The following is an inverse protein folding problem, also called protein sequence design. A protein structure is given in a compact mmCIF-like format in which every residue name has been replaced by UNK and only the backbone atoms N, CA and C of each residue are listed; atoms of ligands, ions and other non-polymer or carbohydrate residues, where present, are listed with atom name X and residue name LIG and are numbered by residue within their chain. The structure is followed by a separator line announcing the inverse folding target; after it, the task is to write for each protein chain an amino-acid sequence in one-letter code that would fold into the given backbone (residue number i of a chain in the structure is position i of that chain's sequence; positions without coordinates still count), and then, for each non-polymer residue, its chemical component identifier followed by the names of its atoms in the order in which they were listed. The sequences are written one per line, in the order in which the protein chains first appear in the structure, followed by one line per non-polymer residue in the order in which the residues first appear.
data_IF_714989953257
#
_entry.id   IF_714989953257
#
_cell.length_a   1.000
_cell.length_b   1.000
_cell.length_c   1.000
_cell.angle_alpha   90.00
_cell.angle_beta   90.00
_cell.angle_gamma   90.00
#
_symmetry.space_group_name_H-M   'P 1'
#
loop_
_entity.id
_entity.type
_entity.pdbx_description
1 polymer ?
#
# COMPACT_ATOMS: atom_id res chain seq x y z
N UNK A 1 12.65 -54.83 -38.11
CA UNK A 1 11.19 -54.33 -37.57
C UNK A 1 11.62 -52.95 -36.41
N UNK A 2 12.30 -52.11 -36.59
CA UNK A 2 12.88 -50.85 -36.42
C UNK A 2 11.73 -50.52 -34.69
N UNK A 3 12.46 -49.67 -33.98
CA UNK A 3 11.69 -49.10 -33.11
C UNK A 3 12.69 -48.16 -32.47
N UNK A 4 12.43 -47.38 -33.20
CA UNK A 4 12.93 -46.46 -32.94
C UNK A 4 12.16 -45.71 -31.93
N UNK A 5 12.56 -45.17 -30.89
CA UNK A 5 12.18 -44.72 -29.38
C UNK A 5 12.47 -42.89 -29.13
N UNK A 6 11.72 -41.86 -30.09
CA UNK A 6 11.76 -40.80 -29.92
C UNK A 6 11.81 -40.20 -28.23
N UNK A 7 12.62 -40.05 -27.53
CA UNK A 7 12.69 -39.60 -26.51
C UNK A 7 12.14 -37.85 -26.40
N UNK A 8 11.23 -37.82 -25.51
CA UNK A 8 10.24 -36.18 -25.66
C UNK A 8 10.80 -35.94 -25.03
N UNK A 9 11.93 -35.03 -24.52
CA UNK A 9 12.30 -34.24 -23.61
C UNK A 9 11.83 -32.77 -23.16
N UNK A 10 10.29 -33.16 -22.04
CA UNK A 10 9.24 -32.23 -21.90
C UNK A 10 10.41 -30.55 -20.74
N UNK A 11 10.69 -29.69 -21.45
CA UNK A 11 11.10 -28.86 -20.86
C UNK A 11 10.08 -28.06 -20.22
N UNK A 12 10.23 -27.70 -18.73
CA UNK A 12 9.41 -27.37 -17.28
C UNK A 12 9.81 -25.87 -17.68
N UNK A 13 9.31 -24.79 -18.96
CA UNK A 13 9.09 -23.47 -17.60
C UNK A 13 8.78 -23.43 -16.81
N UNK A 14 9.51 -22.94 -15.76
CA UNK A 14 9.04 -22.32 -14.26
C UNK A 14 8.79 -21.44 -14.42
N UNK A 15 7.38 -20.46 -14.60
CA UNK A 15 6.90 -19.05 -14.86
C UNK A 15 7.78 -19.07 -13.07
N UNK A 16 8.60 -18.00 -13.14
CA UNK A 16 8.97 -17.30 -12.07
C UNK A 16 7.92 -16.06 -12.02
N UNK A 17 6.80 -16.15 -11.97
CA UNK A 17 5.71 -14.93 -11.13
C UNK A 17 6.89 -14.00 -10.21
N UNK A 18 7.19 -12.95 -11.46
CA UNK A 18 7.80 -11.48 -10.23
C UNK A 18 6.56 -10.96 -9.76
N UNK A 19 6.98 -11.03 -8.13
CA UNK A 19 6.45 -10.01 -7.70
C UNK A 19 5.89 -8.78 -8.38
N UNK A 20 4.82 -8.42 -8.92
CA UNK A 20 4.61 -7.21 -9.69
C UNK A 20 4.64 -5.73 -8.70
N UNK A 21 6.03 -5.08 -8.76
CA UNK A 21 6.22 -4.08 -7.79
C UNK A 21 5.34 -3.02 -8.14
N UNK A 22 4.67 -2.25 -7.36
CA UNK A 22 3.69 -0.82 -7.19
C UNK A 22 4.88 0.39 -7.72
N UNK A 23 4.21 1.33 -8.61
CA UNK A 23 5.40 2.56 -8.81
C UNK A 23 4.55 3.23 -7.19
N UNK A 24 5.56 3.89 -6.47
CA UNK A 24 4.74 4.80 -5.53
C UNK A 24 6.03 5.98 -5.25
N UNK A 25 5.88 6.96 -4.95
CA UNK A 25 7.20 8.21 -4.26
C UNK A 25 8.31 7.53 -3.74
N UNK A 26 8.03 6.92 -3.11
CA UNK A 26 9.25 6.30 -2.81
C UNK A 26 10.34 4.96 -3.53
N UNK A 27 9.39 4.77 -4.85
CA UNK A 27 9.93 3.93 -5.38
C UNK A 27 8.97 2.76 -5.38
N UNK A 28 9.26 1.36 -6.20
CA UNK A 28 8.23 0.34 -6.41
C UNK A 28 8.64 -0.18 -5.30
N UNK A 29 7.11 -0.60 -4.76
CA UNK A 29 6.76 -1.32 -3.95
C UNK A 29 6.39 -2.24 -3.90
N UNK A 30 7.09 -3.44 -3.10
CA UNK A 30 5.81 -4.90 -3.39
C UNK A 30 5.78 -5.53 -1.96
N UNK A 31 5.73 -6.88 -1.95
CA UNK A 31 5.37 -7.56 -0.35
C UNK A 31 4.21 -6.78 0.33
N UNK A 32 3.00 -6.18 -0.23
CA UNK A 32 2.29 -5.24 0.86
C UNK A 32 1.54 -6.54 1.81
N UNK A 33 1.55 -6.26 2.93
CA UNK A 33 1.17 -6.99 4.35
C UNK A 33 -0.23 -6.18 5.09
N UNK A 34 -1.33 -6.50 5.11
CA UNK A 34 -2.15 -6.02 6.11
C UNK A 34 -1.79 -6.67 7.19
N UNK A 35 -1.54 -6.26 8.04
CA UNK A 35 -1.59 -6.78 9.29
C UNK A 35 -2.91 -6.65 10.32
N UNK A 36 -3.22 -5.69 10.23
CA UNK A 36 -4.68 -5.49 11.30
C UNK A 36 -5.49 -3.70 10.21
N UNK A 37 -6.68 -4.06 10.63
CA UNK A 37 -7.48 -3.44 10.07
C UNK A 37 -8.93 -3.31 10.92
N UNK A 38 -10.13 -2.06 10.80
CA UNK A 38 -10.81 -1.80 11.66
C UNK A 38 -10.90 -1.19 12.61
N UNK A 39 -8.90 -0.74 13.70
CA UNK A 39 -9.21 -0.34 14.52
C UNK A 39 -9.28 1.32 14.66
N UNK A 40 -9.98 1.71 15.76
CA UNK A 40 -10.29 2.95 16.53
C UNK A 40 -11.55 2.66 17.22
N UNK A 41 -12.18 3.98 18.10
CA UNK A 41 -13.23 3.94 18.58
C UNK A 41 -14.26 3.06 18.13
N UNK A 42 -15.02 2.29 18.50
CA UNK A 42 -16.51 1.68 19.12
C UNK A 42 -17.52 2.82 18.04
N UNK A 43 -17.82 3.78 18.44
CA UNK A 43 -18.69 5.03 17.88
C UNK A 43 -18.15 5.16 17.01
N UNK A 44 -17.12 4.78 15.98
CA UNK A 44 -17.34 5.74 15.02
C UNK A 44 -17.54 4.60 13.96
N UNK A 45 -17.82 3.50 14.49
CA UNK A 45 -18.08 1.79 13.62
C UNK A 45 -16.40 1.67 12.43
N UNK A 46 -15.21 1.67 13.46
CA UNK A 46 -14.40 1.63 12.71
C UNK A 46 -13.90 0.21 12.15
N UNK A 47 -14.88 -0.56 12.87
CA UNK A 47 -15.19 -1.74 12.18
C UNK A 47 -15.33 -2.27 11.05
N UNK A 48 -15.63 -1.79 10.44
CA UNK A 48 -16.20 -1.48 9.11
C UNK A 48 -15.22 -1.05 8.28
N UNK A 49 -14.30 -0.67 8.34
CA UNK A 49 -13.10 0.46 7.67
C UNK A 49 -12.06 -1.15 7.24
N UNK A 50 -12.15 -1.78 6.42
CA UNK A 50 -11.88 -3.08 5.94
C UNK A 50 -10.83 -2.67 4.63
N UNK A 51 -9.24 -2.85 4.74
CA UNK A 51 -8.84 -2.17 3.89
C UNK A 51 -7.91 -3.85 3.40
N UNK A 52 -7.87 -3.76 1.89
CA UNK A 52 -6.46 -5.29 1.43
C UNK A 52 -5.27 -4.50 0.92
N UNK A 53 -4.85 -5.54 0.40
CA UNK A 53 -3.57 -5.12 0.00
C UNK A 53 -3.77 -4.19 -1.48
N UNK A 54 -4.77 -4.52 -1.95
CA UNK A 54 -5.11 -3.91 -3.56
C UNK A 54 -5.28 -2.36 -2.88
N UNK A 55 -6.58 -2.36 -2.16
CA UNK A 55 -6.47 -1.13 -1.94
C UNK A 55 -5.55 -0.13 -1.44
N UNK A 56 -4.40 -0.59 -0.83
CA UNK A 56 -3.11 -0.21 -0.03
C UNK A 56 -2.34 0.15 -1.62
N UNK A 57 -1.78 -0.83 -2.24
CA UNK A 57 -1.66 -0.58 -3.17
C UNK A 57 -1.91 0.95 -4.58
N UNK A 58 -3.24 0.56 -4.57
CA UNK A 58 -3.73 1.61 -5.47
C UNK A 58 -3.67 3.06 -4.40
N UNK A 59 -3.44 2.79 -3.11
CA UNK A 59 -3.31 4.19 -2.59
C UNK A 59 -2.10 4.61 -2.38
N UNK A 60 -0.91 4.18 -2.20
CA UNK A 60 0.41 4.21 -2.86
C UNK A 60 0.86 4.55 -4.30
N UNK A 61 0.00 4.33 -4.96
CA UNK A 61 0.18 4.75 -6.76
C UNK A 61 -0.31 6.36 -6.55
N UNK A 62 -1.02 6.31 -5.79
CA UNK A 62 -2.04 7.74 -5.99
C UNK A 62 -1.20 8.91 -5.24
N UNK A 63 -1.06 8.55 -3.97
CA UNK A 63 -0.55 9.01 -2.58
C UNK A 63 0.78 10.57 -3.11
N UNK A 64 0.81 11.60 -2.32
CA UNK A 64 1.45 12.66 -2.85
C UNK A 64 2.29 12.29 -1.49
N UNK A 65 3.24 12.87 -1.29
CA UNK A 65 4.65 12.91 -0.09
C UNK A 65 3.57 14.73 0.12
N UNK A 66 3.25 14.96 1.52
CA UNK A 66 2.59 16.40 2.20
C UNK A 66 3.07 16.37 3.56
N UNK A 67 3.31 17.63 3.81
CA UNK A 67 3.60 17.96 5.40
C UNK A 67 2.38 17.97 6.19
N UNK A 68 2.66 17.82 7.57
CA UNK A 68 2.24 18.14 8.73
C UNK A 68 0.96 19.25 8.50
N UNK A 69 1.09 20.28 7.94
CA UNK A 69 0.73 21.46 7.43
C UNK A 69 -0.44 21.16 6.40
N UNK A 70 -0.08 20.77 5.54
CA UNK A 70 -0.68 20.66 4.49
C UNK A 70 -2.08 19.21 4.77
N UNK A 71 -1.72 18.05 5.26
CA UNK A 71 -2.71 17.02 6.19
C UNK A 71 -3.40 17.70 7.19
N UNK A 72 -2.97 18.76 7.92
CA UNK A 72 -4.20 19.42 8.74
C UNK A 72 -5.09 20.66 7.77
N UNK A 73 -4.68 21.14 6.59
CA UNK A 73 -5.22 22.17 6.21
C UNK A 73 -6.05 21.61 5.12
N UNK A 74 -5.90 20.51 4.00
CA UNK A 74 -6.12 20.28 2.89
C UNK A 74 -6.76 18.62 3.36
N UNK A 75 -6.60 17.97 3.98
CA UNK A 75 -6.94 16.40 4.16
C UNK A 75 -7.57 16.25 5.21
N UNK A 76 -8.84 15.63 4.85
CA UNK A 76 -9.27 14.93 5.84
C UNK A 76 -8.90 13.52 6.35
N UNK A 77 -8.80 13.27 8.04
CA UNK A 77 -8.06 12.43 8.54
C UNK A 77 -9.37 11.97 9.38
N UNK A 78 -9.91 10.42 9.21
CA UNK A 78 -10.92 10.10 10.32
C UNK A 78 -9.77 9.24 11.61
N UNK A 79 -10.91 8.82 12.62
CA UNK A 79 -10.45 8.16 13.64
C UNK A 79 -9.93 6.59 13.17
N UNK A 80 -10.44 6.32 11.99
CA UNK A 80 -10.28 4.78 11.59
C UNK A 80 -8.60 4.18 11.01
N UNK A 81 -8.19 3.21 11.30
CA UNK A 81 -6.86 2.96 10.91
C UNK A 81 -6.85 1.30 10.32
N UNK A 82 -5.95 1.42 9.27
CA UNK A 82 -5.28 -0.01 9.07
C UNK A 82 -3.74 0.18 9.17
N UNK A 83 -3.04 -0.93 9.17
CA UNK A 83 -1.78 -0.58 9.52
C UNK A 83 -1.09 -1.89 8.92
N UNK A 84 0.00 -1.99 8.47
CA UNK A 84 0.89 -3.30 7.89
C UNK A 84 2.31 -2.90 7.00
N UNK A 85 2.86 -3.45 6.72
CA UNK A 85 4.05 -3.51 5.89
C UNK A 85 3.82 -3.48 3.92
N UNK A 86 5.15 -2.94 3.81
CA UNK A 86 5.51 -3.20 2.52
C UNK A 86 6.97 -3.41 2.29
N UNK A 87 7.55 -3.86 1.26
CA UNK A 87 9.13 -3.40 0.95
C UNK A 87 9.20 -2.87 -0.40
N UNK A 88 10.64 -2.08 -0.36
CA UNK A 88 11.14 -1.41 -1.30
C UNK A 88 12.37 -1.67 -1.67
N UNK A 89 13.05 -1.13 -2.62
CA UNK A 89 14.31 -1.19 -3.00
C UNK A 89 15.54 -0.92 -1.61
N UNK A 90 14.69 0.23 -0.33
CA UNK A 90 15.70 0.95 0.45
C UNK A 90 15.29 -0.18 1.84
N UNK A 91 14.56 -1.62 1.62
CA UNK A 91 13.96 -2.05 3.11
C UNK A 91 12.41 -2.24 3.09
N UNK A 92 12.16 -2.91 4.28
CA UNK A 92 10.80 -2.56 4.93
C UNK A 92 10.18 -1.62 5.18
N UNK A 93 9.12 -1.43 5.39
CA UNK A 93 8.07 -0.41 5.70
C UNK A 93 7.20 -0.57 6.78
N UNK A 94 6.90 0.40 7.94
CA UNK A 94 5.44 0.08 8.25
C UNK A 94 4.43 0.85 7.53
N UNK A 95 3.38 0.88 7.30
CA UNK A 95 2.44 1.64 7.28
C UNK A 95 1.19 1.45 7.95
N UNK A 96 0.75 3.02 8.14
CA UNK A 96 -0.35 3.12 8.89
C UNK A 96 -1.24 3.83 8.26
N UNK A 97 -2.50 3.68 7.24
CA UNK A 97 -3.46 4.26 6.71
C UNK A 97 -4.86 4.79 7.49
N UNK A 98 -4.99 6.13 7.24
CA UNK A 98 -6.41 6.28 7.96
C UNK A 98 -7.24 6.20 7.17
N UNK A 99 -8.63 6.23 7.46
CA UNK A 99 -9.83 6.56 6.31
C UNK A 99 -9.94 8.03 6.58
N UNK A 100 -10.55 8.40 5.24
CA UNK A 100 -9.87 9.68 4.70
C UNK A 100 -9.11 9.98 3.74
N UNK A 101 -8.20 9.01 3.59
CA UNK A 101 -7.49 9.38 2.77
C UNK A 101 -5.60 9.42 3.00
N UNK A 102 -5.61 9.54 4.10
CA UNK A 102 -3.86 10.12 4.54
C UNK A 102 -3.22 8.31 5.21
N UNK A 103 -1.69 8.93 5.08
CA UNK A 103 -0.85 7.32 5.97
C UNK A 103 0.32 8.32 5.98
N UNK A 104 0.34 7.37 6.98
CA UNK A 104 1.92 7.61 7.54
C UNK A 104 2.80 5.99 7.05
N UNK A 105 4.03 6.49 6.66
CA UNK A 105 5.37 5.36 6.32
C UNK A 105 6.33 5.59 7.40
N UNK A 106 6.83 4.57 7.73
CA UNK A 106 8.00 4.49 8.72
C UNK A 106 8.85 3.69 8.22
N UNK A 107 9.99 3.76 7.65
CA UNK A 107 10.95 3.28 7.45
C UNK A 107 11.31 1.81 8.76
N UNK A 108 12.42 0.85 8.72
CA UNK A 108 12.20 0.45 9.47
C UNK A 108 14.02 1.13 10.33
N UNK A 109 14.15 1.79 9.60
CA UNK A 109 15.58 2.74 9.91
C UNK A 109 15.18 4.02 10.73
N UNK A 110 13.59 4.73 10.44
CA UNK A 110 13.14 5.52 11.61
C UNK A 110 12.82 6.23 10.84
N UNK A 111 13.02 6.90 9.53
CA UNK A 111 12.28 7.56 8.84
C UNK A 111 11.02 7.36 7.98
N UNK A 112 10.38 8.90 8.67
CA UNK A 112 8.74 8.86 8.31
C UNK A 112 8.11 9.77 7.52
N UNK A 113 7.42 9.43 6.78
CA UNK A 113 6.48 10.38 5.98
C UNK A 113 5.04 10.27 5.97
N UNK A 114 4.94 11.23 5.58
CA UNK A 114 3.10 11.38 5.51
C UNK A 114 2.95 11.49 4.45
N UNK A 115 1.45 10.98 3.44
CA UNK A 115 1.31 10.52 2.50
C UNK A 115 -0.26 10.61 2.73
N UNK A 116 -0.68 11.55 1.22
CA UNK A 116 -1.91 12.18 1.01
C UNK A 116 -2.30 11.71 -0.16
N UNK A 117 -3.70 11.43 -0.20
CA UNK A 117 -4.57 10.68 -1.56
C UNK A 117 -4.94 12.15 -2.13
N UNK A 118 -4.78 12.48 -3.10
CA UNK A 118 -5.10 13.77 -3.63
C UNK A 118 -6.65 13.66 -3.92
N UNK A 119 -7.32 12.62 -4.30
CA UNK A 119 -8.71 12.26 -4.67
C UNK A 119 -9.71 12.69 -3.35
N UNK A 120 -9.13 12.57 -2.20
CA UNK A 120 -9.48 12.69 -0.70
C UNK A 120 -9.22 14.10 -0.17
N UNK A 121 -8.38 15.15 -1.43
CA UNK A 121 -8.19 16.39 -0.49
C UNK A 121 -9.40 17.06 -0.78
N UNK A 122 -9.79 17.88 0.69
CA UNK A 122 -10.88 18.71 1.33
C UNK A 122 -11.12 20.00 -0.22
N UNK A 123 -12.46 20.12 -0.61
CA UNK A 123 -12.70 21.28 -1.30
C UNK A 123 -11.66 22.42 -1.13
N UNK A 124 -10.63 22.97 -1.57
CA UNK A 124 -10.01 24.19 -1.24
C UNK A 124 -11.29 25.52 -1.94
N UNK A 125 -12.60 25.11 -2.34
CA UNK A 125 -13.43 26.22 -2.54
C UNK A 125 -14.12 26.43 -1.51
N UNK A 126 -13.94 27.02 -0.32
CA UNK A 126 -14.34 27.17 0.74
C UNK A 126 -13.75 28.72 1.53
N UNK A 127 -14.37 29.59 0.38
CA UNK A 127 -14.82 31.10 1.01
C UNK A 127 -15.01 31.66 -0.40
#
# INVERSE_FOLDING_TARGET
MDRRILGLSLLLATATTSAESIPSLIGPVSDIVVIEDGLGPEQENCQSFKVNEAMVADFLRHALLITHRQEHDWYLYGPCQAHGTFSTRYGEWHWQLLNLGTARITAITGETFVLGDPREESSLEGN
#
